data_IF_907954656951
#
_entry.id   IF_907954656951
#
_cell.length_a   1.000
_cell.length_b   1.000
_cell.length_c   1.000
_cell.angle_alpha   90.00
_cell.angle_beta   90.00
_cell.angle_gamma   90.00
#
_symmetry.space_group_name_H-M   'P 1'
#
loop_
_entity.id
_entity.type
_entity.pdbx_description
1 polymer ?
#
# COMPACT_ATOMS: atom_id res chain seq x y z
N UNK A 1 53.58 5.17 -42.70
CA UNK A 1 53.04 7.13 -41.92
C UNK A 1 52.28 7.38 -43.06
N UNK A 2 50.86 8.25 -42.17
CA UNK A 2 49.89 7.37 -41.77
C UNK A 2 48.91 7.52 -42.87
N UNK A 3 47.33 6.68 -42.80
CA UNK A 3 46.16 7.35 -42.47
C UNK A 3 45.43 8.32 -43.91
N UNK A 4 44.19 8.10 -44.36
CA UNK A 4 43.07 7.13 -44.14
C UNK A 4 41.47 7.80 -44.08
N UNK A 5 40.78 6.73 -44.44
CA UNK A 5 39.19 6.54 -43.87
C UNK A 5 38.35 7.70 -44.85
N UNK A 6 38.28 8.01 -45.95
CA UNK A 6 36.97 9.18 -46.38
C UNK A 6 35.84 8.36 -46.01
N UNK A 7 35.38 7.71 -44.39
CA UNK A 7 33.62 7.37 -44.29
C UNK A 7 32.92 8.59 -44.66
N UNK A 8 32.02 7.81 -45.62
CA UNK A 8 31.01 8.31 -46.37
C UNK A 8 30.45 8.73 -45.04
N UNK A 9 29.93 9.32 -44.06
CA UNK A 9 28.81 9.67 -43.29
C UNK A 9 28.08 9.66 -44.18
N UNK A 10 27.05 8.52 -44.53
CA UNK A 10 25.59 8.94 -44.85
C UNK A 10 24.29 9.64 -43.72
N UNK A 11 24.31 10.62 -43.87
CA UNK A 11 23.63 11.43 -43.36
C UNK A 11 22.20 10.70 -43.10
N UNK A 12 22.03 9.74 -42.68
CA UNK A 12 20.82 8.80 -42.34
C UNK A 12 19.93 9.70 -41.35
N UNK A 13 19.36 10.63 -42.03
CA UNK A 13 18.54 11.55 -41.37
C UNK A 13 17.11 11.03 -41.33
N UNK A 14 17.31 10.35 -39.96
CA UNK A 14 16.00 9.82 -39.30
C UNK A 14 14.73 10.80 -39.82
N UNK A 15 13.64 10.03 -40.78
CA UNK A 15 12.44 10.54 -41.44
C UNK A 15 11.78 10.58 -40.28
N UNK A 16 11.51 11.17 -39.34
CA UNK A 16 10.31 11.33 -38.48
C UNK A 16 9.14 11.32 -39.27
N UNK A 17 8.35 10.45 -38.61
CA UNK A 17 6.81 10.85 -38.49
C UNK A 17 6.30 11.92 -38.21
N UNK A 18 5.56 12.94 -38.63
CA UNK A 18 4.63 13.81 -37.85
C UNK A 18 3.25 13.54 -37.99
N UNK A 19 2.75 13.76 -36.47
CA UNK A 19 1.11 13.81 -36.81
C UNK A 19 0.64 14.54 -36.00
N UNK A 20 -0.21 15.38 -36.49
CA UNK A 20 -0.74 16.72 -35.98
C UNK A 20 -2.37 16.65 -36.26
N UNK A 21 -3.07 17.16 -35.60
CA UNK A 21 -4.84 17.83 -35.39
C UNK A 21 -5.02 18.57 -34.88
N UNK A 22 -6.68 19.07 -34.93
CA UNK A 22 -7.57 19.57 -33.69
C UNK A 22 -7.95 18.27 -32.83
N UNK A 23 -8.00 18.74 -31.39
CA UNK A 23 -9.22 18.02 -31.11
C UNK A 23 -10.38 18.83 -30.50
N UNK A 24 -11.57 18.40 -30.57
CA UNK A 24 -13.09 18.90 -30.60
C UNK A 24 -14.13 18.24 -30.09
N UNK A 25 -14.88 19.33 -29.08
CA UNK A 25 -16.23 17.99 -29.03
C UNK A 25 -17.33 18.06 -29.86
N UNK A 26 -18.25 16.97 -29.85
CA UNK A 26 -19.15 17.17 -30.74
C UNK A 26 -20.06 17.95 -31.42
N UNK A 27 -19.75 19.12 -30.68
CA UNK A 27 -20.14 20.74 -31.62
C UNK A 27 -19.15 20.97 -32.00
N UNK A 28 -17.93 20.74 -32.50
CA UNK A 28 -16.86 21.13 -33.16
C UNK A 28 -16.28 22.37 -32.57
N UNK A 29 -16.25 22.82 -31.40
CA UNK A 29 -15.52 23.37 -30.43
C UNK A 29 -14.02 22.91 -29.86
N UNK A 30 -13.18 23.71 -30.27
CA UNK A 30 -11.82 22.99 -29.87
C UNK A 30 -11.87 22.66 -28.41
N UNK A 31 -10.60 21.53 -27.87
CA UNK A 31 -10.73 21.33 -26.73
C UNK A 31 -9.17 21.93 -25.44
N UNK A 32 -8.90 22.69 -25.33
CA UNK A 32 -7.37 22.78 -24.78
C UNK A 32 -7.28 21.63 -23.56
N UNK A 33 -6.13 21.11 -23.54
CA UNK A 33 -5.51 20.66 -22.11
C UNK A 33 -6.12 18.99 -22.28
N UNK A 34 -6.37 18.65 -23.21
CA UNK A 34 -6.48 17.10 -23.89
C UNK A 34 -5.22 16.31 -24.16
N UNK A 35 -5.02 15.47 -23.70
CA UNK A 35 -3.93 14.43 -23.76
C UNK A 35 -4.13 13.70 -24.59
N UNK A 36 -3.23 13.69 -25.51
CA UNK A 36 -3.05 13.22 -26.91
C UNK A 36 -1.91 11.77 -27.47
N UNK A 37 -2.09 10.91 -27.53
CA UNK A 37 -1.09 9.82 -27.30
C UNK A 37 -1.00 8.91 -28.18
N UNK A 38 0.15 8.61 -28.86
CA UNK A 38 0.66 7.73 -29.91
C UNK A 38 0.50 6.20 -28.79
N UNK A 39 0.25 5.31 -29.46
CA UNK A 39 0.44 3.74 -28.41
C UNK A 39 0.90 2.89 -29.53
N UNK A 40 2.29 2.22 -29.17
CA UNK A 40 2.44 1.10 -29.82
C UNK A 40 1.93 -0.55 -28.77
N UNK A 41 1.01 -0.96 -29.55
CA UNK A 41 0.30 -2.17 -28.34
C UNK A 41 -0.37 -1.32 -27.53
N UNK A 42 0.48 -1.84 -26.32
CA UNK A 42 -0.22 -0.99 -25.21
C UNK A 42 0.58 0.11 -24.75
N UNK A 43 2.06 0.21 -24.52
CA UNK A 43 2.62 1.33 -24.41
C UNK A 43 3.16 2.63 -25.04
N UNK A 44 2.89 3.16 -24.62
CA UNK A 44 2.42 4.84 -25.09
C UNK A 44 4.18 5.53 -25.43
N UNK A 45 4.15 5.39 -26.57
CA UNK A 45 5.42 6.29 -27.62
C UNK A 45 5.38 7.55 -27.98
N UNK A 46 4.64 8.33 -27.93
CA UNK A 46 4.73 9.83 -27.70
C UNK A 46 3.53 9.96 -27.40
N UNK A 47 3.50 11.49 -26.26
CA UNK A 47 2.10 12.01 -25.73
C UNK A 47 2.67 13.76 -25.82
N UNK A 48 1.21 14.55 -26.44
CA UNK A 48 1.53 15.65 -26.32
C UNK A 48 -0.17 16.26 -25.90
N UNK A 49 0.14 17.52 -25.36
CA UNK A 49 -1.45 18.37 -25.02
C UNK A 49 -1.83 18.92 -26.15
N UNK A 50 -3.19 19.28 -26.05
CA UNK A 50 -4.01 20.33 -26.88
C UNK A 50 -3.41 21.66 -26.46
N UNK A 51 -3.49 22.66 -27.35
CA UNK A 51 -3.27 24.04 -27.26
C UNK A 51 -4.40 24.69 -27.01
N UNK A 52 -4.40 26.28 -26.81
CA UNK A 52 -6.02 26.89 -26.62
C UNK A 52 -6.62 26.87 -28.15
N UNK A 53 -6.22 26.31 -28.72
CA UNK A 53 -7.04 25.78 -29.94
C UNK A 53 -7.52 24.64 -30.32
N UNK A 54 -7.27 23.77 -29.33
CA UNK A 54 -7.59 22.51 -29.64
C UNK A 54 -5.96 21.94 -30.42
N UNK A 55 -5.35 22.33 -30.50
CA UNK A 55 -4.30 21.57 -31.93
C UNK A 55 -2.77 20.72 -31.22
N UNK A 56 -2.70 19.53 -31.66
CA UNK A 56 -1.79 18.81 -31.26
C UNK A 56 -0.67 18.24 -31.97
N UNK A 57 0.14 18.27 -31.98
CA UNK A 57 1.58 17.55 -32.57
C UNK A 57 2.21 16.58 -32.03
N UNK A 58 2.58 15.08 -32.82
CA UNK A 58 3.15 14.35 -31.93
C UNK A 58 4.40 14.10 -33.45
N UNK A 59 5.76 13.18 -32.43
CA UNK A 59 6.60 13.33 -33.97
C UNK A 59 7.17 11.87 -33.50
N UNK A 60 7.53 10.96 -34.06
CA UNK A 60 7.77 9.50 -33.82
C UNK A 60 9.23 9.56 -34.93
N UNK A 61 10.27 8.85 -34.41
CA UNK A 61 11.16 7.99 -35.49
C UNK A 61 11.06 6.58 -35.99
N UNK A 62 9.98 5.82 -36.04
CA UNK A 62 9.90 4.74 -36.33
C UNK A 62 8.40 4.50 -37.21
N UNK A 63 8.55 4.44 -38.24
CA UNK A 63 7.20 4.11 -39.67
C UNK A 63 6.81 2.75 -38.54
N UNK A 64 5.29 2.62 -38.33
CA UNK A 64 4.66 1.38 -38.23
C UNK A 64 3.16 1.59 -38.22
N UNK A 65 2.43 0.56 -37.39
CA UNK A 65 0.92 0.92 -37.30
C UNK A 65 1.34 1.19 -35.70
N UNK A 66 0.07 2.23 -35.19
CA UNK A 66 0.07 2.76 -34.11
C UNK A 66 -1.38 3.41 -33.62
N UNK A 67 -1.95 3.10 -32.63
CA UNK A 67 -3.36 3.57 -32.56
C UNK A 67 -3.11 5.04 -31.35
N UNK A 68 -4.25 5.91 -31.67
CA UNK A 68 -3.79 7.13 -31.44
C UNK A 68 -5.33 7.35 -30.56
N UNK A 69 -5.27 7.79 -29.18
CA UNK A 69 -6.45 8.12 -28.17
C UNK A 69 -5.93 9.95 -27.67
N UNK A 70 -7.22 10.53 -27.34
CA UNK A 70 -7.08 11.80 -26.94
C UNK A 70 -7.98 11.26 -25.58
N UNK A 71 -7.55 11.73 -24.62
CA UNK A 71 -8.48 11.66 -23.52
C UNK A 71 -8.71 12.66 -22.38
N UNK A 72 -9.63 13.33 -22.19
CA UNK A 72 -9.99 14.26 -20.82
C UNK A 72 -10.94 14.16 -19.65
N UNK A 73 -10.52 13.91 -18.85
CA UNK A 73 -11.54 13.11 -17.65
C UNK A 73 -12.46 12.01 -17.79
N UNK A 74 -13.74 11.84 -18.37
CA UNK A 74 -14.94 11.12 -18.66
C UNK A 74 -15.20 11.35 -20.31
N UNK A 75 -14.09 12.01 -20.71
CA UNK A 75 -14.61 12.15 -22.47
C UNK A 75 -13.15 11.72 -23.14
N UNK A 76 -12.91 10.67 -24.66
CA UNK A 76 -12.29 10.25 -25.09
C UNK A 76 -12.46 9.97 -26.48
N UNK A 77 -11.55 9.95 -27.79
CA UNK A 77 -11.42 9.56 -29.01
C UNK A 77 -10.38 8.81 -29.52
N UNK A 78 -10.98 7.89 -30.15
CA UNK A 78 -9.66 6.62 -30.61
C UNK A 78 -9.36 6.29 -31.70
N UNK A 79 -8.35 6.46 -32.41
CA UNK A 79 -8.28 5.84 -33.83
C UNK A 79 -7.60 4.51 -33.89
N UNK A 80 -7.48 3.53 -34.90
CA UNK A 80 -6.94 1.91 -34.32
C UNK A 80 -6.32 2.04 -35.65
N UNK A 81 -4.95 0.71 -35.98
CA UNK A 81 -4.49 0.59 -36.43
C UNK A 81 -3.65 1.61 -37.67
N UNK A 82 -3.77 3.09 -37.31
CA UNK A 82 -3.08 3.78 -38.20
C UNK A 82 -1.94 3.39 -38.77
N UNK A 83 -1.53 3.69 -40.04
CA UNK A 83 -0.58 3.44 -40.78
C UNK A 83 0.40 4.49 -40.97
N UNK A 84 1.22 4.55 -39.62
CA UNK A 84 2.45 6.53 -39.97
C UNK A 84 3.20 5.16 -40.94
N UNK A 85 3.49 6.15 -42.51
CA UNK A 85 4.67 5.70 -43.16
C UNK A 85 5.84 7.13 -42.89
N UNK A 86 7.26 6.72 -43.25
CA UNK A 86 8.37 7.39 -42.89
C UNK A 86 8.63 8.71 -43.56
N UNK A 87 8.51 9.98 -43.22
CA UNK A 87 8.74 11.47 -43.64
C UNK A 87 7.40 11.42 -44.00
N UNK A 88 6.27 11.05 -43.60
CA UNK A 88 4.96 11.49 -43.91
C UNK A 88 4.77 12.43 -42.66
N UNK A 89 3.48 13.31 -43.22
CA UNK A 89 2.90 14.39 -42.39
C UNK A 89 1.46 14.00 -42.49
N UNK A 90 0.94 13.31 -41.27
CA UNK A 90 -0.78 13.08 -41.08
C UNK A 90 -1.24 14.13 -40.47
N UNK A 91 -3.14 14.64 -40.55
CA UNK A 91 -3.62 15.32 -39.90
C UNK A 91 -4.27 14.23 -39.35
N UNK A 92 -4.97 14.52 -38.08
CA UNK A 92 -5.88 13.37 -37.92
C UNK A 92 -6.70 14.52 -36.79
N UNK A 93 -8.01 14.25 -37.27
CA UNK A 93 -8.80 14.94 -36.27
C UNK A 93 -9.66 14.07 -35.45
N UNK A 94 -9.55 14.73 -34.07
CA UNK A 94 -10.29 13.72 -32.56
C UNK A 94 -11.35 14.61 -32.15
N UNK A 95 -12.96 13.61 -31.94
CA UNK A 95 -14.01 14.77 -31.52
C UNK A 95 -14.26 13.67 -30.12
N UNK A 96 -13.71 14.36 -28.90
CA UNK A 96 -14.34 13.35 -27.16
C UNK A 96 -15.70 13.17 -27.49
N UNK A 97 -15.90 12.21 -27.05
CA UNK A 97 -17.12 11.99 -26.96
C UNK A 97 -17.20 11.58 -25.38
N UNK A 98 -18.40 10.87 -24.93
CA UNK A 98 -17.95 9.94 -23.59
C UNK A 98 -17.14 8.49 -23.45
N UNK A 99 -16.02 9.31 -22.51
CA UNK A 99 -15.11 7.91 -22.79
C UNK A 99 -15.28 6.38 -22.53
N UNK A 100 -14.79 5.19 -23.29
CA UNK A 100 -15.14 4.12 -23.26
C UNK A 100 -14.80 3.42 -21.95
N UNK A 101 -15.65 3.36 -21.57
CA UNK A 101 -15.64 2.71 -19.76
C UNK A 101 -16.83 1.13 -19.46
N UNK A 102 -15.87 0.82 -18.85
CA UNK A 102 -16.41 -0.66 -18.00
C UNK A 102 -16.98 -0.09 -16.84
N UNK A 103 -18.43 -0.34 -16.21
CA UNK A 103 -18.71 -0.13 -14.96
C UNK A 103 -19.64 -1.46 -14.72
N UNK A 104 -19.44 -1.20 -13.11
CA UNK A 104 -20.32 -2.76 -12.60
C UNK A 104 -20.35 -2.14 -11.16
N UNK A 105 -21.13 -3.30 -10.06
CA UNK A 105 -21.27 -3.10 -9.11
C UNK A 105 -20.86 -4.83 -8.35
N UNK A 106 -19.53 -4.12 -7.38
CA UNK A 106 -19.29 -5.76 -6.63
C UNK A 106 -20.02 -6.01 -5.23
N UNK A 107 -21.35 -6.90 -5.42
CA UNK A 107 -22.12 -7.21 -3.81
C UNK A 107 -21.48 -8.04 -3.65
N UNK A 108 -21.66 -8.61 -2.16
CA UNK A 108 -21.39 -9.92 -1.51
C UNK A 108 -22.99 -10.87 -2.17
N UNK A 109 -22.28 -12.20 -1.86
CA UNK A 109 -23.38 -13.47 -2.18
C UNK A 109 -24.82 -13.36 -1.71
N UNK A 110 -25.45 -12.46 -1.02
CA UNK A 110 -26.95 -11.86 -0.68
C UNK A 110 -27.46 -10.81 -1.53
N UNK A 111 -26.87 -10.18 -2.37
CA UNK A 111 -27.19 -9.47 -3.27
C UNK A 111 -27.45 -8.08 -3.23
N UNK A 112 -26.93 -7.54 -1.92
CA UNK A 112 -27.30 -6.48 -1.05
C UNK A 112 -26.15 -5.53 -0.71
N UNK A 113 -25.50 -6.07 -0.11
CA UNK A 113 -24.31 -5.70 0.77
C UNK A 113 -22.97 -5.99 -0.30
N UNK A 114 -22.81 -4.22 -0.49
CA UNK A 114 -21.57 -4.20 -1.01
C UNK A 114 -20.11 -4.20 -0.51
N UNK A 115 -19.15 -4.85 -1.82
CA UNK A 115 -17.88 -4.84 -1.39
C UNK A 115 -17.11 -3.91 -1.63
N UNK A 116 -17.16 -3.04 -0.73
CA UNK A 116 -16.25 -1.55 -0.99
C UNK A 116 -14.36 -2.42 -0.94
N UNK A 117 -13.76 -0.99 -1.70
CA UNK A 117 -12.30 -1.23 -1.76
C UNK A 117 -11.68 -2.59 -2.01
N UNK A 118 -12.24 -3.34 -3.08
CA UNK A 118 -12.18 -4.26 -4.21
C UNK A 118 -11.38 -3.69 -5.16
N UNK A 119 -10.22 -4.46 -4.84
CA UNK A 119 -8.91 -4.52 -6.58
C UNK A 119 -10.10 -5.10 -8.13
N UNK A 120 -10.12 -3.87 -8.48
CA UNK A 120 -10.91 -4.44 -9.91
C UNK A 120 -10.07 -4.50 -10.86
N UNK A 121 -9.50 -5.16 -12.02
CA UNK A 121 -9.02 -5.35 -13.24
C UNK A 121 -9.18 -5.42 -14.17
N UNK A 122 -9.27 -4.50 -15.44
CA UNK A 122 -9.18 -4.67 -16.71
C UNK A 122 -7.80 -5.65 -17.57
N UNK A 123 -8.09 -6.84 -18.10
CA UNK A 123 -6.55 -7.28 -19.00
C UNK A 123 -6.81 -7.67 -19.94
N UNK A 124 -5.83 -7.94 -20.49
CA UNK A 124 -6.04 -7.91 -22.22
C UNK A 124 -5.40 -10.10 -22.33
N UNK A 125 -6.07 -10.62 -22.68
CA UNK A 125 -5.36 -12.08 -23.21
C UNK A 125 -4.39 -11.91 -24.39
N UNK A 126 -3.28 -12.48 -24.03
CA UNK A 126 -2.44 -12.41 -25.17
C UNK A 126 -2.89 -13.49 -26.06
N UNK A 127 -2.04 -13.26 -27.48
CA UNK A 127 -2.47 -13.51 -28.73
C UNK A 127 -2.33 -15.46 -28.84
N UNK A 128 -2.21 -15.96 -28.30
CA UNK A 128 -1.06 -17.04 -28.07
C UNK A 128 -1.38 -17.99 -26.70
N UNK A 129 -1.56 -19.49 -26.96
CA UNK A 129 -1.81 -20.41 -25.54
C UNK A 129 -0.43 -20.44 -24.91
N UNK A 130 -0.99 -20.18 -23.42
CA UNK A 130 0.58 -20.18 -22.20
C UNK A 130 1.13 -18.66 -21.73
N UNK A 131 0.84 -17.38 -22.15
CA UNK A 131 0.92 -16.07 -21.89
C UNK A 131 -0.04 -16.06 -20.59
N UNK A 132 0.90 -14.84 -19.51
CA UNK A 132 0.48 -14.23 -18.67
C UNK A 132 -0.82 -13.16 -19.21
N UNK A 133 -2.16 -12.72 -18.57
CA UNK A 133 -2.78 -11.75 -19.10
C UNK A 133 -2.17 -10.67 -18.18
N UNK A 134 -2.24 -9.46 -19.63
CA UNK A 134 -1.87 -8.15 -19.21
C UNK A 134 -2.35 -7.23 -18.55
N UNK A 135 -2.03 -6.45 -17.56
CA UNK A 135 -3.45 -5.34 -16.82
C UNK A 135 -3.17 -3.93 -17.91
N UNK A 136 -4.09 -3.72 -18.35
CA UNK A 136 -4.24 -2.18 -18.45
C UNK A 136 -5.27 -1.51 -17.80
N UNK A 137 -6.02 -1.77 -17.02
CA UNK A 137 -6.62 -0.83 -15.73
C UNK A 137 -6.56 -1.10 -14.39
N UNK A 138 -6.55 -0.34 -13.09
CA UNK A 138 -6.89 -0.89 -11.99
C UNK A 138 -7.91 -0.12 -11.49
N UNK A 139 -8.59 -0.50 -10.50
CA UNK A 139 -9.82 0.50 -9.40
C UNK A 139 -10.11 -0.23 -8.43
N UNK A 140 -10.43 0.73 -7.94
CA UNK A 140 -11.62 0.10 -6.58
C UNK A 140 -12.87 0.37 -6.17
N UNK A 141 -13.68 -0.55 -6.03
CA UNK A 141 -14.99 -0.12 -5.29
C UNK A 141 -15.00 0.66 -4.59
N UNK A 142 -16.59 1.62 -4.64
CA UNK A 142 -16.70 2.74 -3.65
C UNK A 142 -17.50 2.13 -2.62
N UNK A 143 -18.09 3.10 -1.74
CA UNK A 143 -18.98 2.67 -0.72
C UNK A 143 -20.06 2.07 -0.91
N UNK A 144 -20.69 2.05 -1.88
CA UNK A 144 -21.73 1.47 -2.73
C UNK A 144 -21.30 0.18 -3.49
N UNK A 145 -20.10 0.00 -3.26
CA UNK A 145 -19.63 -1.09 -4.52
C UNK A 145 -19.21 -1.05 -5.47
N UNK A 146 -19.90 0.08 -6.24
CA UNK A 146 -19.76 0.89 -7.63
C UNK A 146 -18.03 0.61 -8.06
N UNK A 147 -17.97 0.45 -8.83
CA UNK A 147 -16.15 0.76 -10.04
C UNK A 147 -16.82 1.08 -10.70
N UNK A 148 -15.66 1.53 -11.86
CA UNK A 148 -15.29 2.43 -13.39
C UNK A 148 -13.90 2.52 -13.53
N UNK A 149 -13.72 1.53 -14.65
CA UNK A 149 -12.74 2.16 -15.85
C UNK A 149 -13.54 3.16 -16.42
N UNK A 150 -12.35 4.07 -16.92
CA UNK A 150 -12.66 4.80 -17.79
C UNK A 150 -11.31 5.55 -19.17
N UNK A 151 -11.44 6.17 -20.18
CA UNK A 151 -10.46 6.24 -20.87
C UNK A 151 -9.86 4.66 -21.71
N UNK A 152 -10.34 3.57 -21.50
CA UNK A 152 -9.85 2.14 -21.95
C UNK A 152 -9.65 2.66 -23.56
N UNK A 153 -9.14 1.27 -24.17
CA UNK A 153 -9.35 1.52 -25.80
C UNK A 153 -10.08 1.08 -26.42
N UNK A 154 -10.28 0.81 -27.12
CA UNK A 154 -11.38 -0.26 -28.01
C UNK A 154 -10.62 -1.57 -28.07
N UNK A 155 -11.09 -2.13 -27.95
CA UNK A 155 -10.75 -3.75 -27.51
C UNK A 155 -11.12 -5.05 -27.22
N UNK A 156 -10.65 -6.22 -26.99
CA UNK A 156 -11.55 -7.25 -25.95
C UNK A 156 -10.90 -7.28 -24.09
N UNK A 157 -11.51 -7.06 -23.43
CA UNK A 157 -10.74 -6.95 -22.25
C UNK A 157 -11.91 -7.93 -21.45
N UNK A 158 -10.65 -9.08 -20.27
CA UNK A 158 -11.37 -9.59 -19.35
C UNK A 158 -11.49 -8.99 -18.20
N UNK A 159 -12.43 -9.11 -17.40
CA UNK A 159 -12.48 -8.04 -16.39
C UNK A 159 -12.85 -9.26 -14.97
N UNK A 160 -11.56 -8.51 -14.30
CA UNK A 160 -11.66 -9.82 -12.50
C UNK A 160 -11.76 -9.05 -11.23
N UNK A 161 -12.16 -9.53 -10.17
CA UNK A 161 -12.02 -8.86 -8.70
C UNK A 161 -10.99 -9.81 -8.18
N UNK A 162 -10.20 -9.06 -7.33
CA UNK A 162 -9.29 -10.20 -6.12
C UNK A 162 -10.03 -10.64 -5.00
N UNK A 163 -10.07 -11.77 -4.66
CA UNK A 163 -10.78 -12.19 -3.92
C UNK A 163 -9.23 -13.27 -2.12
N UNK A 164 -9.63 -13.89 -1.38
CA UNK A 164 -8.64 -13.97 -0.26
C UNK A 164 -7.83 -14.77 -0.95
N UNK A 165 -7.74 -15.75 -2.14
CA UNK A 165 -6.67 -16.92 -2.38
C UNK A 165 -6.31 -16.52 -3.75
N UNK A 166 -7.25 -16.11 -4.98
CA UNK A 166 -6.83 -15.37 -6.50
C UNK A 166 -7.68 -14.46 -7.08
N UNK A 167 -7.94 -14.33 -7.81
CA UNK A 167 -8.96 -13.23 -8.46
C UNK A 167 -9.93 -14.42 -9.25
N UNK A 168 -11.16 -13.41 -9.22
CA UNK A 168 -12.19 -14.24 -9.57
C UNK A 168 -12.90 -13.73 -11.55
N UNK A 169 -12.92 -14.02 -12.30
CA UNK A 169 -12.93 -13.42 -14.09
C UNK A 169 -14.66 -13.55 -13.81
N UNK A 170 -15.23 -12.12 -14.40
CA UNK A 170 -16.60 -12.08 -15.12
C UNK A 170 -16.71 -12.94 -15.80
N UNK A 171 -17.74 -13.41 -16.01
CA UNK A 171 -18.83 -14.66 -16.59
C UNK A 171 -18.41 -16.00 -16.12
N UNK A 172 -17.36 -16.13 -14.71
CA UNK A 172 -17.30 -17.38 -13.98
C UNK A 172 -18.76 -17.71 -13.29
N UNK A 173 -20.05 -17.70 -13.76
CA UNK A 173 -21.40 -17.77 -12.96
C UNK A 173 -21.88 -16.87 -12.36
N UNK A 174 -21.49 -15.69 -12.86
CA UNK A 174 -22.26 -14.40 -11.95
C UNK A 174 -21.08 -14.26 -10.43
N UNK A 175 -19.66 -14.51 -10.56
CA UNK A 175 -18.83 -14.81 -9.36
C UNK A 175 -19.25 -15.72 -8.10
N UNK A 176 -19.72 -16.62 -8.50
CA UNK A 176 -20.37 -17.81 -7.25
C UNK A 176 -19.54 -18.67 -7.08
N UNK A 177 -18.47 -18.94 -7.57
CA UNK A 177 -17.51 -20.35 -7.10
C UNK A 177 -16.09 -19.97 -7.18
N UNK A 178 -15.54 -20.19 -5.87
CA UNK A 178 -14.21 -20.36 -5.70
C UNK A 178 -13.81 -21.33 -6.39
N UNK A 179 -12.94 -21.13 -7.13
CA UNK A 179 -12.01 -22.05 -7.88
C UNK A 179 -11.41 -23.83 -7.01
N UNK A 180 -12.22 -24.54 -7.75
CA UNK A 180 -11.82 -25.67 -7.59
C UNK A 180 -10.79 -26.30 -8.99
N UNK A 181 -9.21 -26.31 -8.41
CA UNK A 181 -8.66 -27.08 -9.85
C UNK A 181 -8.77 -27.58 -10.47
N UNK A 182 -8.86 -27.68 -11.71
CA UNK A 182 -8.67 -28.70 -12.73
C UNK A 182 -9.93 -28.57 -14.09
N UNK A 183 -9.98 -27.11 -14.54
CA UNK A 183 -11.08 -27.05 -15.62
C UNK A 183 -10.68 -25.63 -16.00
N UNK A 184 -9.90 -25.68 -17.20
CA UNK A 184 -10.36 -23.58 -17.75
C UNK A 184 -10.87 -23.74 -19.21
N UNK A 185 -12.21 -23.17 -19.31
CA UNK A 185 -13.00 -23.55 -20.38
C UNK A 185 -14.03 -22.58 -20.63
N UNK A 186 -14.53 -21.49 -19.37
CA UNK A 186 -14.53 -20.51 -19.79
C UNK A 186 -14.38 -19.06 -19.28
N UNK A 187 -13.66 -18.16 -20.22
CA UNK A 187 -13.02 -16.67 -19.86
C UNK A 187 -13.74 -15.73 -20.75
N UNK A 188 -15.27 -15.28 -20.23
CA UNK A 188 -15.84 -14.15 -21.10
C UNK A 188 -14.94 -12.97 -21.20
N UNK A 189 -14.80 -12.34 -22.84
CA UNK A 189 -14.20 -11.42 -23.10
C UNK A 189 -15.36 -10.27 -23.27
N UNK A 190 -15.14 -9.33 -23.23
CA UNK A 190 -16.16 -8.06 -23.01
C UNK A 190 -15.53 -6.97 -23.97
N UNK A 191 -16.53 -7.21 -25.01
CA UNK A 191 -15.52 -6.70 -26.97
C UNK A 191 -16.45 -5.06 -26.18
N UNK A 192 -15.56 -4.05 -25.82
CA UNK A 192 -15.63 -2.64 -26.05
C UNK A 192 -15.64 -1.53 -27.25
N UNK A 193 -16.41 -1.08 -27.48
CA UNK A 193 -16.56 -0.09 -29.09
C UNK A 193 -16.63 1.49 -28.72
N UNK A 194 -16.03 2.22 -29.50
CA UNK A 194 -16.83 3.56 -29.73
C UNK A 194 -16.19 4.76 -28.38
N UNK A 195 -17.29 5.13 -27.65
CA UNK A 195 -18.43 5.71 -27.22
C UNK A 195 -19.46 4.42 -27.15
N UNK A 196 -18.96 3.13 -26.60
CA UNK A 196 -19.82 2.39 -25.92
C UNK A 196 -19.63 2.39 -24.35
N UNK A 197 -20.68 2.67 -23.32
CA UNK A 197 -20.38 2.46 -21.90
C UNK A 197 -20.83 0.67 -21.84
N UNK A 198 -19.76 -0.34 -21.05
CA UNK A 198 -20.49 -1.22 -21.17
C UNK A 198 -20.74 -1.17 -19.25
N UNK A 199 -22.14 -1.32 -19.31
CA UNK A 199 -22.97 -1.17 -17.79
C UNK A 199 -23.20 -2.78 -17.28
N UNK A 200 -23.20 -3.01 -15.66
CA UNK A 200 -23.92 -3.96 -15.27
C UNK A 200 -22.63 -5.14 -14.92
N UNK A 201 -21.73 -4.62 -15.12
CA UNK A 201 -20.27 -5.84 -14.93
C UNK A 201 -20.43 -6.56 -13.79
N UNK A 202 -21.23 -6.69 -12.98
CA UNK A 202 -21.08 -6.77 -11.72
C UNK A 202 -20.80 -7.85 -11.66
N UNK A 203 -20.17 -8.18 -9.80
CA UNK A 203 -19.91 -9.16 -9.13
C UNK A 203 -20.55 -10.00 -8.08
N UNK A 204 -20.97 -11.07 -7.72
CA UNK A 204 -21.23 -11.49 -6.44
C UNK A 204 -19.93 -13.01 -5.79
N UNK A 205 -19.48 -12.00 -5.23
CA UNK A 205 -18.46 -12.66 -4.15
C UNK A 205 -18.52 -12.91 -2.73
N UNK A 206 -17.85 -14.12 -2.77
CA UNK A 206 -17.99 -14.21 -1.04
C UNK A 206 -17.41 -12.83 -0.14
N UNK A 207 -18.17 -12.79 0.71
CA UNK A 207 -17.18 -11.77 1.80
C UNK A 207 -16.02 -12.40 2.15
N UNK A 208 -15.12 -11.10 1.95
CA UNK A 208 -13.64 -11.25 2.61
C UNK A 208 -14.24 -10.99 3.81
N UNK A 209 -13.68 -12.14 4.55
CA UNK A 209 -13.73 -11.84 6.39
C UNK A 209 -12.92 -10.65 6.48
N UNK A 210 -12.99 -9.37 7.47
CA UNK A 210 -14.54 -9.03 7.71
C UNK A 210 -14.56 -7.42 7.75
N UNK A 211 -15.67 -7.06 7.52
CA UNK A 211 -16.10 -5.59 8.71
C UNK A 211 -17.32 -4.84 8.24
N UNK A 212 -18.16 -4.44 8.62
CA UNK A 212 -18.46 -3.01 8.51
C UNK A 212 -17.66 -1.82 9.45
N UNK A 213 -17.00 -1.15 8.96
CA UNK A 213 -16.36 0.02 10.04
C UNK A 213 -17.59 0.34 11.48
N UNK A 214 -17.16 0.23 12.39
CA UNK A 214 -17.72 0.80 13.73
C UNK A 214 -16.74 1.67 14.66
N UNK A 215 -16.89 2.93 14.22
CA UNK A 215 -15.76 4.24 15.22
C UNK A 215 -16.27 3.83 16.63
N UNK A 216 -15.44 3.69 17.28
CA UNK A 216 -15.35 4.17 18.61
C UNK A 216 -14.46 5.23 19.20
N UNK A 217 -15.19 6.79 19.40
CA UNK A 217 -14.41 7.93 19.89
C UNK A 217 -14.36 8.01 21.66
N UNK A 218 -14.31 9.25 21.97
CA UNK A 218 -14.18 9.30 23.61
C UNK A 218 -15.45 9.23 23.89
N UNK A 219 -17.14 9.87 23.09
CA UNK A 219 -18.44 9.69 23.43
C UNK A 219 -18.94 8.19 23.33
N UNK A 220 -18.01 7.36 23.16
CA UNK A 220 -18.07 5.98 22.91
C UNK A 220 -17.47 4.97 24.34
N UNK A 221 -16.64 5.93 25.05
CA UNK A 221 -15.92 5.26 26.60
C UNK A 221 -14.46 5.20 26.21
N UNK A 222 -14.22 5.81 25.26
CA UNK A 222 -12.34 5.37 24.79
C UNK A 222 -11.73 7.21 25.87
N UNK A 223 -10.75 6.82 26.75
CA UNK A 223 -10.13 7.80 27.64
C UNK A 223 -9.74 9.01 26.59
N UNK A 224 -9.01 8.60 25.17
CA UNK A 224 -9.04 9.76 24.48
C UNK A 224 -9.13 9.27 22.77
N UNK A 225 -9.68 10.09 21.59
CA UNK A 225 -9.48 9.72 20.40
C UNK A 225 -8.25 9.47 20.07
N UNK A 226 -7.08 9.77 20.56
CA UNK A 226 -5.58 9.60 19.41
C UNK A 226 -5.32 8.26 20.67
N UNK A 227 -5.35 7.16 19.64
CA UNK A 227 -4.85 5.45 20.14
C UNK A 227 -3.10 5.79 20.05
N UNK A 228 -1.85 4.91 20.32
CA UNK A 228 -0.93 4.94 20.34
C UNK A 228 -0.16 3.65 20.14
N UNK A 229 -1.03 2.81 20.90
CA UNK A 229 -0.51 1.32 21.32
C UNK A 229 -1.67 0.47 21.15
N UNK A 230 -1.97 -0.61 20.68
CA UNK A 230 -3.18 -1.50 20.74
C UNK A 230 -2.57 -3.28 21.00
N UNK A 231 -3.29 -3.73 21.75
CA UNK A 231 -2.85 -4.96 21.92
C UNK A 231 -4.07 -6.16 22.20
N UNK A 232 -3.91 -7.29 22.27
CA UNK A 232 -4.91 -8.08 22.19
C UNK A 232 -4.79 -9.55 23.04
N UNK A 233 -5.59 -9.52 24.07
CA UNK A 233 -4.98 -10.44 24.80
C UNK A 233 -6.12 -11.74 24.58
N UNK A 234 -5.54 -13.21 25.10
CA UNK A 234 -5.61 -14.41 24.62
C UNK A 234 -7.19 -14.65 24.78
N UNK A 235 -7.79 -13.65 25.90
CA UNK A 235 -9.43 -13.75 26.04
C UNK A 235 -10.09 -13.07 24.76
N UNK A 236 -9.63 -12.07 24.24
CA UNK A 236 -9.75 -11.54 23.61
C UNK A 236 -10.54 -10.24 23.16
N UNK A 237 -9.82 -9.28 24.38
CA UNK A 237 -10.06 -8.50 25.03
C UNK A 237 -9.46 -7.64 24.43
N UNK A 238 -9.18 -6.27 23.92
CA UNK A 238 -8.74 -5.44 23.46
C UNK A 238 -8.50 -4.04 24.47
N UNK A 239 -7.05 -4.09 23.98
CA UNK A 239 -6.62 -2.85 25.09
C UNK A 239 -5.71 -1.76 24.68
N UNK A 240 -6.09 -0.87 24.82
CA UNK A 240 -5.40 0.66 23.78
C UNK A 240 -4.85 1.19 24.58
N UNK A 241 -3.95 2.19 24.10
CA UNK A 241 -2.93 2.91 24.75
C UNK A 241 -2.90 4.28 24.17
N UNK A 242 -3.53 5.66 25.32
CA UNK A 242 -4.19 7.44 24.92
C UNK A 242 -3.28 7.51 25.98
N UNK A 243 -3.42 9.17 24.99
CA UNK A 243 -2.92 9.92 26.30
C UNK A 243 -4.01 10.59 27.67
N UNK A 244 -4.85 9.58 27.48
CA UNK A 244 -5.71 10.03 28.37
C UNK A 244 -5.94 8.19 29.29
N UNK A 245 -4.44 7.39 29.67
CA UNK A 245 -4.71 6.38 30.51
C UNK A 245 -5.03 5.14 29.51
N UNK A 246 -5.16 3.69 30.20
CA UNK A 246 -5.28 2.86 29.07
C UNK A 246 -6.54 2.71 29.20
N UNK A 247 -7.02 1.51 28.01
CA UNK A 247 -8.56 1.62 27.75
C UNK A 247 -8.90 -0.03 27.30
N UNK A 248 -9.47 -0.49 28.24
CA UNK A 248 -9.91 -1.89 28.51
C UNK A 248 -11.16 -2.02 27.76
N UNK A 249 -11.01 -3.10 26.95
CA UNK A 249 -12.54 -3.17 26.11
C UNK A 249 -13.29 -4.28 25.81
N UNK A 250 -13.87 -4.84 26.20
CA UNK A 250 -14.51 -6.34 26.63
C UNK A 250 -15.92 -7.09 25.30
N UNK A 251 -15.49 -6.15 23.88
CA UNK A 251 -16.47 -6.12 23.20
C UNK A 251 -17.27 -5.42 23.30
N UNK A 252 -17.94 -4.84 24.29
CA UNK A 252 -19.35 -4.18 24.69
C UNK A 252 -19.30 -2.67 24.98
N UNK A 253 -18.06 -2.25 25.87
CA UNK A 253 -17.42 -1.09 26.67
C UNK A 253 -16.23 -1.18 26.72
N UNK A 254 -15.58 0.12 27.40
CA UNK A 254 -14.92 0.80 27.46
C UNK A 254 -14.69 0.51 29.14
N UNK A 255 -13.85 0.21 29.89
CA UNK A 255 -12.92 0.12 31.20
C UNK A 255 -11.90 1.71 31.58
N UNK A 256 -11.42 2.61 31.78
CA UNK A 256 -10.45 2.83 31.83
C UNK A 256 -10.06 3.06 33.08
N UNK A 257 -8.50 3.04 32.71
CA UNK A 257 -7.62 2.89 34.18
C UNK A 257 -6.20 4.58 33.69
N UNK A 258 -6.36 5.41 34.95
CA UNK A 258 -5.78 6.32 35.12
C UNK A 258 -5.03 6.65 36.26
N UNK A 259 -4.20 7.54 36.47
CA UNK A 259 -3.05 7.68 37.75
C UNK A 259 -3.93 7.67 39.09
N UNK A 260 -5.36 7.72 39.20
CA UNK A 260 -6.03 7.33 39.92
C UNK A 260 -6.09 6.41 40.54
N UNK A 261 -6.30 5.49 39.37
CA UNK A 261 -5.89 3.77 39.87
C UNK A 261 -4.65 3.64 39.98
N UNK A 262 -3.95 4.01 40.24
CA UNK A 262 -2.06 3.96 40.12
C UNK A 262 -1.14 3.85 39.01
N UNK A 263 -1.93 3.83 38.17
CA UNK A 263 -0.90 3.93 37.00
C UNK A 263 0.31 5.26 37.30
N UNK A 264 1.16 4.89 36.53
CA UNK A 264 2.57 5.68 37.00
C UNK A 264 2.17 7.47 36.00
N UNK A 265 1.58 7.24 34.52
CA UNK A 265 1.34 8.40 33.74
C UNK A 265 0.24 7.68 32.63
N UNK A 266 -0.71 8.98 32.32
CA UNK A 266 -1.83 9.03 31.62
C UNK A 266 -1.23 8.46 30.40
N UNK A 267 -0.16 9.24 29.89
CA UNK A 267 0.04 9.06 28.59
C UNK A 267 1.17 7.75 27.75
N UNK A 268 0.07 6.93 27.35
CA UNK A 268 0.35 4.98 26.92
C UNK A 268 0.99 4.94 25.76
N UNK A 269 2.67 4.96 25.28
CA UNK A 269 2.77 4.61 24.21
C UNK A 269 2.91 3.42 23.60
N UNK A 270 3.55 2.43 24.56
CA UNK A 270 3.60 0.93 24.69
C UNK A 270 2.53 -0.27 25.31
N UNK A 271 2.20 -1.18 25.26
CA UNK A 271 1.39 -2.39 25.50
C UNK A 271 1.51 -3.71 25.05
N UNK A 272 2.43 -4.14 26.53
CA UNK A 272 2.48 -6.00 26.38
C UNK A 272 2.25 -6.52 26.99
N UNK A 273 1.69 -8.32 27.24
CA UNK A 273 1.55 -8.84 27.86
C UNK A 273 2.45 -10.24 28.17
N UNK A 274 2.66 -10.67 29.34
CA UNK A 274 3.65 -11.67 29.72
C UNK A 274 2.61 -12.74 29.54
N UNK A 275 3.38 -14.27 29.42
CA UNK A 275 2.83 -15.33 29.30
C UNK A 275 2.09 -15.66 30.87
N UNK A 276 2.42 -15.14 32.15
CA UNK A 276 2.00 -15.30 33.17
C UNK A 276 0.67 -14.20 33.24
N UNK A 277 0.56 -13.56 32.19
CA UNK A 277 -0.74 -12.57 32.15
C UNK A 277 -1.24 -11.13 32.82
N UNK A 278 0.52 -10.85 33.11
CA UNK A 278 0.52 -9.66 33.56
C UNK A 278 0.77 -8.08 32.31
N UNK A 279 -0.15 -7.31 32.52
CA UNK A 279 0.23 -6.12 31.28
C UNK A 279 1.34 -5.36 31.75
N UNK A 280 1.65 -4.47 30.58
CA UNK A 280 3.14 -4.29 30.81
C UNK A 280 2.50 -2.56 30.12
N UNK A 281 3.15 -1.25 30.45
CA UNK A 281 2.65 0.03 29.87
C UNK A 281 3.89 0.43 29.89
N UNK A 282 4.20 1.01 28.60
CA UNK A 282 5.10 2.04 28.71
C UNK A 282 4.54 3.36 28.12
N UNK A 283 4.90 4.38 28.97
CA UNK A 283 4.63 5.61 29.31
C UNK A 283 5.58 6.88 28.93
N UNK A 284 4.81 8.07 28.45
CA UNK A 284 5.97 9.28 27.96
C UNK A 284 6.18 10.86 29.35
N UNK A 285 7.22 9.44 29.98
CA UNK A 285 8.24 9.87 31.02
C UNK A 285 7.82 9.92 32.40
N UNK A 286 6.64 8.83 32.69
CA UNK A 286 6.39 8.33 34.49
C UNK A 286 6.99 7.03 34.37
N UNK A 287 7.73 6.68 33.41
CA UNK A 287 8.18 5.26 33.01
C UNK A 287 7.54 3.50 33.18
N UNK A 288 7.69 2.31 33.46
CA UNK A 288 6.94 1.46 33.11
C UNK A 288 5.95 0.53 34.26
N UNK A 289 4.50 0.60 33.98
CA UNK A 289 3.49 0.22 34.75
C UNK A 289 3.15 -1.13 34.42
N UNK A 290 3.87 -2.05 35.71
CA UNK A 290 3.03 -3.37 35.49
C UNK A 290 1.64 -3.79 36.25
N UNK A 291 0.83 -4.12 35.38
CA UNK A 291 -0.76 -4.24 36.21
C UNK A 291 -0.89 -6.16 36.39
N UNK A 292 -1.41 -6.64 37.37
CA UNK A 292 -2.18 -7.75 37.63
C UNK A 292 -2.68 -8.32 37.44
N UNK A 293 -4.38 -7.46 37.25
CA UNK A 293 -5.41 -7.73 37.11
C UNK A 293 -6.28 -6.71 38.54
N UNK A 294 -5.22 -6.11 39.36
CA UNK A 294 -5.99 -5.66 40.64
C UNK A 294 -4.69 -4.53 40.84
N UNK A 295 -3.61 -4.35 41.00
CA UNK A 295 -2.65 -3.33 41.53
C UNK A 295 -1.73 -3.12 40.34
N UNK A 296 -1.33 -1.95 40.66
CA UNK A 296 0.05 -1.47 39.29
C UNK A 296 1.61 -1.48 40.28
N UNK A 297 2.63 -2.01 39.92
CA UNK A 297 3.56 -1.94 40.19
C UNK A 297 4.49 -1.17 39.49
N UNK A 298 4.81 -0.04 39.35
CA UNK A 298 5.55 1.18 39.03
C UNK A 298 7.22 0.78 39.11
N UNK A 299 7.56 1.24 37.58
CA UNK A 299 9.05 1.38 37.32
C UNK A 299 9.68 2.46 36.75
N UNK A 300 10.83 2.89 37.62
CA UNK A 300 11.62 3.94 36.86
C UNK A 300 12.76 4.16 36.77
N UNK A 301 13.20 5.52 36.28
CA UNK A 301 15.03 5.49 36.13
C UNK A 301 15.74 5.22 37.66
N UNK A 302 14.88 5.71 38.93
CA UNK A 302 15.23 5.54 40.34
C UNK A 302 15.35 3.98 40.57
N UNK A 303 15.04 3.20 39.78
CA UNK A 303 14.61 1.26 39.83
C UNK A 303 15.70 0.99 38.88
N UNK A 304 16.42 1.72 38.02
CA UNK A 304 17.02 1.18 37.24
C UNK A 304 17.13 1.38 35.52
N UNK A 305 15.55 1.71 35.04
CA UNK A 305 15.43 1.91 33.63
C UNK A 305 16.34 3.03 33.15
N UNK A 306 16.18 2.93 32.27
CA UNK A 306 17.28 4.05 31.21
C UNK A 306 16.71 5.37 30.72
N UNK A 307 15.52 4.85 30.96
CA UNK A 307 14.74 6.52 30.50
C UNK A 307 13.34 6.18 31.07
N UNK A 308 12.74 7.16 31.65
CA UNK A 308 11.60 7.46 31.72
C UNK A 308 10.08 7.21 30.54
N UNK A 309 11.03 7.54 29.72
CA UNK A 309 9.74 7.88 28.23
C UNK A 309 9.96 6.11 27.29
N UNK A 310 8.93 5.71 27.95
CA UNK A 310 9.17 4.32 26.98
C UNK A 310 8.26 4.07 25.95
N UNK A 311 9.09 3.42 24.55
CA UNK A 311 8.31 3.41 22.97
C UNK A 311 7.93 1.92 23.07
N UNK A 312 8.99 1.45 23.22
CA UNK A 312 8.52 -0.52 22.96
C UNK A 312 8.91 -1.32 24.20
N UNK A 313 7.94 -2.53 24.20
CA UNK A 313 7.94 -3.36 25.41
C UNK A 313 7.98 -4.51 24.31
N UNK A 314 9.09 -6.00 24.57
CA UNK A 314 8.90 -6.90 24.33
C UNK A 314 9.61 -7.99 25.21
N UNK A 315 8.75 -8.91 25.47
CA UNK A 315 9.71 -9.93 26.65
C UNK A 315 10.16 -11.41 25.38
N UNK A 316 11.37 -11.81 25.87
CA UNK A 316 12.16 -13.04 25.27
C UNK A 316 11.36 -14.05 25.54
N UNK A 317 11.44 -15.15 25.36
CA UNK A 317 10.76 -16.69 25.96
C UNK A 317 11.67 -16.65 27.46
N UNK A 318 13.25 -16.63 27.56
CA UNK A 318 13.71 -16.76 28.80
C UNK A 318 12.83 -15.82 30.10
N UNK A 319 11.63 -15.20 29.38
CA UNK A 319 11.57 -13.75 30.68
C UNK A 319 12.09 -12.90 30.58
N UNK A 320 13.21 -12.40 29.64
CA UNK A 320 13.78 -11.04 30.45
C UNK A 320 12.87 -10.13 29.28
N UNK A 321 12.35 -8.67 29.86
CA UNK A 321 11.78 -8.08 29.30
C UNK A 321 12.77 -6.97 28.85
N UNK A 322 12.17 -6.11 27.54
CA UNK A 322 13.14 -5.51 27.30
C UNK A 322 12.42 -4.15 26.90
N UNK A 323 12.79 -2.88 26.63
CA UNK A 323 12.48 -1.33 26.96
C UNK A 323 13.14 -0.92 26.14
N UNK A 324 12.53 -0.04 25.02
CA UNK A 324 13.24 0.83 24.13
C UNK A 324 12.66 1.85 25.02
N UNK A 325 13.54 2.81 24.66
CA UNK A 325 13.67 4.31 25.47
C UNK A 325 13.67 5.48 24.71
N UNK A 326 13.24 6.60 24.88
CA UNK A 326 13.50 8.31 23.78
C UNK A 326 15.01 8.66 24.81
N UNK A 327 15.61 8.70 24.11
CA UNK A 327 17.13 9.02 23.98
C UNK A 327 17.45 8.57 25.03
N UNK A 328 17.71 7.60 26.10
CA UNK A 328 18.17 6.58 27.09
C UNK A 328 18.57 5.38 26.31
N UNK A 329 18.07 4.74 25.14
CA UNK A 329 18.59 3.43 24.64
C UNK A 329 18.11 2.35 25.13
N UNK A 330 18.17 1.51 25.22
CA UNK A 330 17.07 -0.18 25.71
C UNK A 330 17.57 -0.53 27.27
N UNK A 331 16.42 -0.99 27.84
CA UNK A 331 16.64 -1.30 28.81
C UNK A 331 16.36 -3.21 28.89
N UNK A 332 17.27 -3.88 29.42
CA UNK A 332 16.96 -5.07 29.75
C UNK A 332 16.56 -5.62 31.00
N UNK A 333 15.74 -6.24 31.48
CA UNK A 333 15.30 -6.63 32.95
C UNK A 333 15.02 -8.27 33.28
N UNK A 334 15.54 -8.60 34.29
CA UNK A 334 15.74 -9.95 34.51
C UNK A 334 14.23 -10.24 35.71
N UNK A 335 13.89 -9.31 35.77
CA UNK A 335 12.44 -9.72 37.45
C UNK A 335 13.19 -9.19 38.32
N UNK A 336 14.53 -8.36 38.18
CA UNK A 336 15.03 -8.00 39.40
C UNK A 336 15.55 -7.06 39.05
N UNK A 337 16.33 -6.57 38.19
CA UNK A 337 17.64 -5.46 37.94
C UNK A 337 17.33 -4.91 36.81
N UNK A 338 17.77 -3.96 36.49
CA UNK A 338 17.60 -3.38 35.33
C UNK A 338 19.27 -3.62 34.26
N UNK A 339 19.42 -3.60 32.93
CA UNK A 339 20.88 -3.40 32.32
C UNK A 339 20.65 -2.76 31.02
N UNK A 340 21.38 -1.52 30.84
CA UNK A 340 21.16 -0.71 30.01
C UNK A 340 22.14 -1.05 28.55
N UNK A 341 21.78 -0.82 27.76
CA UNK A 341 22.09 -0.74 26.31
C UNK A 341 22.11 0.61 25.52
N UNK A 342 22.96 1.41 25.07
CA UNK A 342 23.39 2.93 24.51
C UNK A 342 24.31 2.41 23.33
N UNK A 343 24.04 3.95 22.61
CA UNK A 343 25.14 4.50 21.53
C UNK A 343 26.81 4.01 22.33
N UNK A 344 27.23 4.19 23.06
CA UNK A 344 28.36 3.98 24.34
C UNK A 344 28.68 2.67 23.49
N UNK A 345 27.36 1.33 23.90
CA UNK A 345 27.71 0.07 23.98
C UNK A 345 27.72 -0.33 22.51
N UNK A 346 27.11 -0.01 22.19
CA UNK A 346 27.37 -0.24 20.37
C UNK A 346 25.81 -0.38 19.76
N UNK A 347 25.14 0.53 20.35
CA UNK A 347 23.50 0.98 19.62
C UNK A 347 23.94 1.84 18.39
N UNK A 348 23.22 1.84 17.73
CA UNK A 348 23.24 2.75 16.76
C UNK A 348 22.68 4.35 17.09
N UNK A 349 22.10 4.33 17.41
CA UNK A 349 20.50 5.72 18.03
C UNK A 349 20.47 5.05 19.60
N UNK A 350 20.24 6.02 20.96
CA UNK A 350 19.66 5.86 22.05
C UNK A 350 18.38 6.40 22.13
N UNK A 351 17.60 6.57 20.92
CA UNK A 351 16.62 6.67 20.79
C UNK A 351 15.59 5.42 19.83
N UNK A 352 14.89 4.22 20.57
CA UNK A 352 14.70 3.00 20.33
C UNK A 352 13.00 2.95 20.32
N UNK A 353 12.42 2.72 19.15
CA UNK A 353 11.06 2.90 18.42
C UNK A 353 10.54 1.21 18.47
N UNK A 354 11.09 0.48 18.04
CA UNK A 354 10.70 -0.96 17.89
C UNK A 354 11.75 -2.03 18.60
N UNK A 355 11.00 -3.00 18.73
CA UNK A 355 11.75 -4.09 19.38
C UNK A 355 11.14 -5.45 18.65
N UNK A 356 12.51 -6.09 18.20
CA UNK A 356 11.88 -7.45 17.65
C UNK A 356 12.77 -8.74 17.77
N UNK A 357 12.23 -9.88 18.26
CA UNK A 357 13.50 -11.09 18.31
C UNK A 357 13.18 -12.26 17.61
N UNK A 358 14.37 -12.15 16.11
CA UNK A 358 14.01 -13.84 15.77
C UNK A 358 14.16 -14.86 16.37
N UNK A 359 13.63 -15.98 15.92
CA UNK A 359 13.60 -17.33 16.24
C UNK A 359 14.80 -17.57 16.84
N UNK A 360 16.16 -17.22 16.10
CA UNK A 360 17.72 -17.70 16.73
C UNK A 360 18.03 -16.99 17.71
N UNK A 361 17.65 -15.67 18.04
CA UNK A 361 17.30 -15.21 19.34
C UNK A 361 17.92 -13.93 19.66
N UNK A 362 18.62 -13.77 18.59
CA UNK A 362 19.30 -12.13 18.00
C UNK A 362 17.77 -11.29 18.21
N UNK A 363 18.34 -9.78 18.72
CA UNK A 363 17.46 -8.91 19.43
C UNK A 363 17.47 -7.86 18.20
N UNK A 364 16.77 -7.41 17.55
CA UNK A 364 16.47 -6.27 16.61
C UNK A 364 15.63 -4.75 16.99
N UNK A 365 16.58 -3.98 17.07
CA UNK A 365 16.16 -2.29 17.82
C UNK A 365 16.09 -1.19 16.03
N UNK A 366 14.59 -1.08 16.26
CA UNK A 366 14.25 0.03 15.30
C UNK A 366 14.74 1.25 15.70
N UNK A 367 15.56 2.17 15.42
CA UNK A 367 15.97 3.34 15.79
C UNK A 367 15.37 4.89 14.93
N UNK A 368 16.44 5.78 15.42
CA UNK A 368 16.53 7.35 14.71
C UNK A 368 17.04 7.28 13.78
N UNK A 369 17.98 6.66 13.65
CA UNK A 369 19.37 6.51 12.94
C UNK A 369 19.74 5.23 12.87
N UNK A 370 18.66 4.41 12.37
CA UNK A 370 18.89 2.98 11.48
C UNK A 370 18.24 1.82 12.58
N UNK A 371 18.93 0.62 12.33
CA UNK A 371 18.48 -0.56 12.95
C UNK A 371 19.65 -1.23 13.69
N UNK A 372 19.76 -1.59 14.79
CA UNK A 372 20.94 -2.60 15.69
C UNK A 372 19.99 -4.25 15.68
N UNK A 373 21.30 -4.66 15.32
CA UNK A 373 21.08 -6.17 15.50
C UNK A 373 21.93 -6.82 16.77
N UNK A 374 21.72 -6.99 17.77
CA UNK A 374 22.16 -7.65 18.78
C UNK A 374 22.26 -8.90 18.78
N UNK A 375 23.27 -9.70 18.96
CA UNK A 375 23.38 -11.47 19.25
C UNK A 375 23.89 -11.83 20.85
N UNK A 376 23.71 -11.09 21.53
CA UNK A 376 23.99 -11.28 22.89
C UNK A 376 25.18 -11.21 23.47
N UNK A 377 25.96 -10.46 22.18
CA UNK A 377 27.48 -9.98 22.91
C UNK A 377 27.95 -8.77 21.79
N UNK A 378 27.62 -8.42 20.79
CA UNK A 378 28.24 -7.34 19.73
C UNK A 378 26.72 -6.84 18.69
N UNK A 379 26.79 -5.36 18.82
CA UNK A 379 25.47 -4.95 18.13
C UNK A 379 26.17 -4.65 16.65
N UNK A 380 25.58 -5.34 15.65
CA UNK A 380 25.49 -4.85 14.53
C UNK A 380 24.71 -3.71 13.80
N UNK A 381 24.76 -2.63 13.12
CA UNK A 381 24.65 -1.78 12.98
C UNK A 381 24.27 -1.48 11.08
N UNK A 382 22.82 -1.16 10.78
CA UNK A 382 22.31 -1.23 9.51
C UNK A 382 21.57 0.22 8.89
N UNK A 383 21.78 0.95 8.14
CA UNK A 383 21.58 2.49 7.83
C UNK A 383 21.38 2.43 6.30
N UNK A 384 21.14 3.86 6.07
CA UNK A 384 21.06 3.68 4.62
C UNK A 384 22.46 3.60 3.68
N UNK A 385 23.54 3.48 4.24
CA UNK A 385 24.00 2.64 3.51
C UNK A 385 24.44 1.61 3.29
N UNK A 386 23.38 0.50 4.20
CA UNK A 386 23.09 -0.33 3.84
C UNK A 386 22.21 -1.13 3.38
N UNK A 387 21.42 -0.52 2.93
CA UNK A 387 20.12 -0.72 2.04
C UNK A 387 18.84 -0.02 2.66
N UNK A 388 18.50 0.04 3.51
CA UNK A 388 17.72 1.09 4.46
C UNK A 388 16.75 2.42 3.84
N UNK A 389 15.66 2.13 3.45
CA UNK A 389 15.07 3.30 2.64
C UNK A 389 14.87 4.80 3.02
N UNK A 390 15.22 4.55 4.90
CA UNK A 390 15.63 5.67 5.71
C UNK A 390 15.67 5.02 6.82
N UNK A 391 16.41 6.14 7.78
CA UNK A 391 17.18 5.96 9.08
C UNK A 391 15.93 5.51 10.14
N UNK A 392 15.40 6.17 10.07
CA UNK A 392 14.08 6.27 11.00
C UNK A 392 13.06 5.54 10.80
N UNK A 393 13.27 4.27 11.83
CA UNK A 393 12.62 3.25 12.16
C UNK A 393 12.04 2.94 13.31
N UNK A 394 10.53 3.21 12.80
CA UNK A 394 9.16 3.00 13.42
C UNK A 394 9.13 2.20 13.88
N UNK A 395 9.19 0.49 13.08
CA UNK A 395 8.02 -0.98 13.43
C UNK A 395 8.89 -1.67 12.81
N UNK A 396 9.42 -3.27 13.41
CA UNK A 396 9.98 -4.10 12.86
C UNK A 396 8.78 -5.34 12.97
N UNK A 397 9.23 -6.02 12.07
CA UNK A 397 8.10 -7.34 12.07
C UNK A 397 8.72 -8.47 11.00
N UNK A 398 8.57 -9.30 11.07
CA UNK A 398 9.25 -11.03 10.86
C UNK A 398 8.10 -11.64 10.29
N UNK A 399 8.10 -11.57 8.61
CA UNK A 399 7.08 -12.49 8.17
C UNK A 399 7.10 -14.10 8.50
N UNK A 400 6.32 -15.00 7.74
CA UNK A 400 6.52 -15.96 8.23
C UNK A 400 7.70 -16.76 7.19
N UNK A 401 8.22 -16.71 6.40
CA UNK A 401 9.18 -16.74 5.56
C UNK A 401 10.44 -16.53 5.95
N UNK A 402 10.39 -15.61 6.88
CA UNK A 402 11.73 -15.08 7.88
C UNK A 402 12.61 -13.97 6.92
N UNK A 403 11.65 -12.92 6.58
CA UNK A 403 12.10 -11.60 6.21
C UNK A 403 11.88 -10.77 6.96
N UNK A 404 13.11 -10.03 7.24
CA UNK A 404 12.64 -8.79 8.04
C UNK A 404 11.66 -7.76 7.70
N UNK A 405 11.22 -7.05 7.74
CA UNK A 405 10.55 -5.97 7.19
C UNK A 405 10.86 -4.83 8.22
N UNK A 406 11.24 -4.02 7.81
CA UNK A 406 11.32 -2.37 8.68
C UNK A 406 10.51 -1.33 7.98
N UNK A 407 9.65 -1.06 9.19
CA UNK A 407 8.69 0.58 8.30
C UNK A 407 9.55 1.65 9.10
N UNK A 408 9.85 2.64 8.10
CA UNK A 408 10.63 3.62 8.07
C UNK A 408 9.19 4.98 7.78
N UNK A 409 9.95 5.95 8.49
CA UNK A 409 9.39 7.20 7.89
C UNK A 409 9.13 7.15 6.10
N UNK A 410 10.01 6.81 5.51
CA UNK A 410 9.57 6.90 4.25
C UNK A 410 9.44 5.66 3.61
N UNK A 411 8.87 4.38 3.82
CA UNK A 411 8.96 3.84 2.89
C UNK A 411 8.46 2.01 4.54
N UNK A 412 9.22 1.22 3.18
CA UNK A 412 9.30 0.22 3.86
C UNK A 412 10.77 -0.56 3.07
N UNK A 413 11.67 -1.06 4.39
CA UNK A 413 13.33 -2.20 3.65
C UNK A 413 12.94 -3.53 4.24
#
# INVERSE_FOLDING_TARGET
MPNGSSTNYTNDVQKTVVLSGVVQNEKGTPISGVKVRLHWDLEVVAEAETDALGQYQLTISSPGTYDLGATRGTEGDWREAMRLCEGTHQTINLTLKPAISIEGTLLMLDDVTPHVAAVVQAVVLPSGDGGEPEVVATTLSDESGKYRFINLKPGQYQVRCYTLKEYVDYGEEGGRTERQKGNTQYRETLQVECDKTLKNVDFRIAAFKKGTWRNYTHTDGLAHNGVFAIHRDPDGVMWFGTPGGICRYDGKRFFNFTTEDGLIDDNIHAIHQDPDGMMWFGTNGGGVSRYDGKEFLNFTTKDGLANNNVRAIHQCPDGMMWFGTWEGGVSRYDGKQFLNFATKDGLVDDFVLAIHRDPEGVMWFGTQRGVSRYDGKEFLNFTTEDGLVDNFVLAIHRDPDGVMWFGTQRGVS
#
